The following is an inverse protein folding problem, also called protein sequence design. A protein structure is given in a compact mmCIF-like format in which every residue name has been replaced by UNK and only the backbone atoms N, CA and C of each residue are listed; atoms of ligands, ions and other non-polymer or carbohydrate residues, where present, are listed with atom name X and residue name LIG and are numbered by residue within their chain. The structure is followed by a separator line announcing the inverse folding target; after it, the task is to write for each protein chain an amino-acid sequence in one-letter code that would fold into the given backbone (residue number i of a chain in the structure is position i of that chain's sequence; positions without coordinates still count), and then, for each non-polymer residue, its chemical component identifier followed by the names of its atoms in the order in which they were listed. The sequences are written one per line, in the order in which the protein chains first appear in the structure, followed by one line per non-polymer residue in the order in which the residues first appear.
data_IF_471879732336
#
_entry.id   IF_471879732336
#
_cell.length_a   1.000
_cell.length_b   1.000
_cell.length_c   1.000
_cell.angle_alpha   90.00
_cell.angle_beta   90.00
_cell.angle_gamma   90.00
#
_symmetry.space_group_name_H-M   'P 1'
#
loop_
_entity.id
_entity.type
_entity.pdbx_description
1 polymer ?
#
# COMPACT_ATOMS: atom_id res chain seq x y z
N UNK A 1 -16.68 -9.35 18.15
CA UNK A 1 -15.31 -9.10 18.76
C UNK A 1 -14.28 -9.71 17.05
N UNK A 2 -13.22 -9.58 17.24
CA UNK A 2 -12.31 -9.47 15.67
C UNK A 2 -11.82 -11.07 16.55
N UNK A 3 -11.76 -12.36 15.81
CA UNK A 3 -10.84 -13.73 16.15
C UNK A 3 -9.70 -13.79 15.19
N UNK A 4 -8.54 -14.24 15.65
CA UNK A 4 -7.76 -14.69 14.94
C UNK A 4 -7.80 -15.22 13.88
N UNK A 5 -8.40 -16.71 13.70
CA UNK A 5 -8.90 -17.05 12.58
C UNK A 5 -9.64 -16.33 11.61
N UNK A 6 -10.00 -15.07 11.81
CA UNK A 6 -10.24 -14.07 10.67
C UNK A 6 -9.29 -13.40 10.17
N UNK A 7 -8.35 -12.96 10.97
CA UNK A 7 -7.03 -12.35 10.90
C UNK A 7 -5.96 -13.09 10.14
N UNK A 8 -6.50 -14.66 10.34
CA UNK A 8 -5.58 -15.77 9.64
C UNK A 8 -5.95 -15.74 8.00
N UNK A 9 -7.35 -16.03 7.90
CA UNK A 9 -8.29 -16.05 6.75
C UNK A 9 -7.98 -14.70 6.06
N UNK A 10 -7.98 -13.38 6.42
CA UNK A 10 -8.01 -12.30 5.90
C UNK A 10 -6.35 -12.70 5.18
N UNK A 11 -5.26 -12.32 5.87
CA UNK A 11 -4.11 -12.31 5.28
C UNK A 11 -4.29 -13.35 4.21
N UNK A 12 -4.59 -15.11 4.53
CA UNK A 12 -4.33 -15.83 3.44
C UNK A 12 -5.20 -15.13 1.71
N UNK A 13 -6.48 -15.03 2.40
CA UNK A 13 -6.88 -14.98 1.33
C UNK A 13 -6.83 -13.38 0.28
N UNK A 14 -6.77 -12.41 1.60
CA UNK A 14 -6.18 -11.01 0.66
C UNK A 14 -4.62 -10.21 0.47
N UNK A 15 -3.90 -11.11 1.25
CA UNK A 15 -2.12 -10.89 0.59
C UNK A 15 -1.81 -11.75 0.37
N UNK A 16 -1.55 -12.89 0.89
CA UNK A 16 -0.87 -14.39 0.00
C UNK A 16 -1.42 -14.35 -1.46
N UNK A 17 -2.71 -14.60 -1.24
CA UNK A 17 -3.68 -15.17 -2.60
C UNK A 17 -3.81 -14.06 -3.56
N UNK A 18 -3.38 -12.97 -3.48
CA UNK A 18 -3.36 -11.79 -4.53
C UNK A 18 -1.92 -10.84 -4.92
N UNK A 19 -1.05 -11.64 -3.64
CA UNK A 19 0.45 -10.37 -3.84
C UNK A 19 1.32 -11.46 -3.45
N UNK A 20 1.25 -12.66 -3.50
CA UNK A 20 2.40 -13.31 -3.05
C UNK A 20 2.74 -13.48 -1.61
N UNK A 21 3.50 -14.67 -1.08
CA UNK A 21 4.24 -14.63 -0.25
C UNK A 21 4.75 -13.69 0.91
N UNK A 22 4.62 -12.32 1.33
CA UNK A 22 5.34 -11.47 1.76
C UNK A 22 6.44 -12.01 2.28
N UNK A 23 7.68 -11.38 2.84
CA UNK A 23 9.19 -11.85 3.47
C UNK A 23 8.87 -11.61 5.15
N UNK A 24 8.01 -10.35 5.57
CA UNK A 24 7.79 -10.33 6.86
C UNK A 24 6.49 -9.18 7.00
N UNK A 25 6.14 -9.61 8.00
CA UNK A 25 4.22 -8.91 8.51
C UNK A 25 4.85 -8.13 9.82
N UNK A 26 4.58 -6.78 10.42
CA UNK A 26 4.44 -6.29 11.15
C UNK A 26 3.24 -5.70 11.63
N UNK A 27 3.03 -5.97 13.17
CA UNK A 27 1.46 -5.72 13.77
C UNK A 27 2.18 -5.25 15.00
N UNK A 28 1.09 -4.64 15.30
CA UNK A 28 1.00 -4.22 16.97
C UNK A 28 0.68 -5.55 17.72
N UNK A 29 0.61 -5.19 19.27
CA UNK A 29 0.54 -6.18 19.94
C UNK A 29 -1.25 -6.56 20.06
N UNK A 30 -1.94 -6.25 19.03
CA UNK A 30 -3.11 -6.43 19.55
C UNK A 30 -3.55 -8.42 19.63
N UNK A 31 -4.56 -8.39 20.53
CA UNK A 31 -4.63 -10.10 20.78
C UNK A 31 -5.19 -11.15 19.77
N UNK A 32 -5.56 -10.59 18.51
CA UNK A 32 -6.27 -11.11 17.70
C UNK A 32 -4.89 -11.75 16.53
N UNK A 33 -3.54 -11.82 16.94
CA UNK A 33 -2.63 -11.89 16.26
C UNK A 33 -1.89 -12.88 17.22
N UNK A 34 -2.56 -13.46 17.33
CA UNK A 34 -1.80 -15.16 17.70
C UNK A 34 -2.05 -16.28 17.37
N UNK A 35 -1.72 -17.20 17.98
CA UNK A 35 -1.67 -18.72 17.48
C UNK A 35 -2.23 -18.72 16.10
N UNK A 36 -3.43 -18.69 15.45
CA UNK A 36 -3.60 -19.55 14.14
C UNK A 36 -2.95 -18.26 13.20
N UNK A 37 -2.46 -17.06 13.37
CA UNK A 37 -2.38 -15.92 12.85
C UNK A 37 -0.49 -17.02 12.50
N UNK A 38 0.14 -16.95 13.97
CA UNK A 38 1.40 -17.28 13.77
C UNK A 38 1.83 -18.52 13.25
N UNK A 39 0.96 -19.60 13.45
CA UNK A 39 0.72 -21.25 12.61
C UNK A 39 0.45 -21.13 11.19
N UNK A 40 0.18 -19.57 10.93
CA UNK A 40 0.03 -19.43 8.97
C UNK A 40 1.02 -18.47 8.56
N UNK A 41 1.71 -17.86 9.68
CA UNK A 41 3.18 -17.09 8.74
C UNK A 41 4.26 -18.07 9.31
N UNK A 42 4.41 -19.32 10.16
CA UNK A 42 5.17 -20.05 9.93
C UNK A 42 4.85 -21.38 8.45
N UNK A 43 4.11 -21.68 8.70
CA UNK A 43 3.69 -22.14 7.37
C UNK A 43 4.16 -21.87 6.08
N UNK A 44 4.21 -20.40 6.13
CA UNK A 44 4.23 -19.74 4.39
C UNK A 44 5.89 -19.72 4.63
N UNK A 45 6.58 -19.70 6.27
CA UNK A 45 8.07 -18.91 6.00
C UNK A 45 8.29 -17.45 6.07
N UNK A 46 7.18 -16.85 6.77
CA UNK A 46 6.83 -15.36 6.66
C UNK A 46 7.40 -15.01 8.13
N UNK A 47 8.28 -13.95 8.51
CA UNK A 47 8.76 -13.22 9.41
C UNK A 47 7.78 -12.57 10.25
N UNK A 48 7.68 -12.93 11.57
CA UNK A 48 6.83 -12.20 11.86
C UNK A 48 7.28 -11.10 13.21
N UNK A 49 6.94 -10.05 13.23
CA UNK A 49 7.23 -8.79 13.65
C UNK A 49 6.35 -7.96 14.91
N UNK A 50 6.34 -7.66 15.92
CA UNK A 50 5.35 -6.97 16.75
C UNK A 50 6.28 -5.68 17.30
N UNK A 51 5.23 -4.58 16.85
CA UNK A 51 5.76 -3.50 17.52
C UNK A 51 5.82 -3.11 18.91
N UNK A 52 6.89 -2.81 19.30
CA UNK A 52 6.72 -2.67 20.82
C UNK A 52 6.09 -0.82 20.92
N UNK A 53 5.73 -1.02 22.20
CA UNK A 53 4.85 0.60 22.44
C UNK A 53 6.30 1.41 22.91
N UNK A 54 7.58 1.09 23.12
CA UNK A 54 8.49 2.12 23.21
C UNK A 54 8.82 1.95 21.59
N UNK A 55 8.82 1.88 20.75
CA UNK A 55 9.23 2.08 19.31
C UNK A 55 7.83 2.19 17.89
N UNK A 56 7.10 3.31 18.96
CA UNK A 56 5.94 3.35 17.45
C UNK A 56 6.26 3.84 16.52
N UNK A 57 7.80 3.92 15.84
CA UNK A 57 8.16 4.03 14.26
C UNK A 57 7.88 3.25 13.43
N UNK A 58 7.96 1.96 14.23
CA UNK A 58 7.49 0.69 13.23
C UNK A 58 6.11 0.48 12.30
N UNK A 59 5.35 1.33 13.23
CA UNK A 59 3.87 1.07 12.92
C UNK A 59 3.56 2.46 12.45
N UNK A 60 4.96 3.33 11.68
CA UNK A 60 4.29 4.59 11.17
C UNK A 60 3.79 4.70 9.89
N UNK A 61 4.12 4.12 9.16
CA UNK A 61 3.49 3.87 7.51
C UNK A 61 2.19 3.15 7.60
N UNK A 62 1.64 2.35 8.54
CA UNK A 62 0.01 2.08 8.77
C UNK A 62 -0.40 3.64 9.12
N UNK A 63 -0.01 4.03 10.66
CA UNK A 63 -0.94 5.03 10.54
C UNK A 63 -0.90 6.14 9.84
N UNK A 64 0.06 6.45 8.91
CA UNK A 64 0.12 7.63 8.03
C UNK A 64 -1.08 6.79 6.66
N UNK A 65 -0.61 5.84 6.61
CA UNK A 65 -1.86 5.17 5.35
C UNK A 65 -2.93 5.40 6.02
N UNK A 66 -3.34 4.91 7.30
CA UNK A 66 -4.53 4.94 8.02
C UNK A 66 -5.16 6.24 8.02
N UNK A 67 -4.66 7.23 8.50
CA UNK A 67 -4.79 8.79 8.58
C UNK A 67 -5.37 9.15 7.14
N UNK A 68 -4.25 9.13 6.03
CA UNK A 68 -4.53 9.28 4.32
C UNK A 68 -6.52 9.36 4.04
N UNK A 69 -5.96 7.70 4.23
CA UNK A 69 -7.40 6.89 3.87
C UNK A 69 -8.91 7.11 4.87
N UNK A 70 -8.42 7.82 6.13
CA UNK A 70 -9.85 8.13 6.43
C UNK A 70 -10.05 9.81 6.43
N UNK A 71 -9.05 10.57 5.86
CA UNK A 71 -9.08 11.95 5.15
C UNK A 71 -9.77 11.70 3.82
N UNK A 72 -9.38 11.00 2.66
CA UNK A 72 -10.28 10.74 1.76
C UNK A 72 -11.65 10.25 2.14
N UNK A 73 -12.12 9.23 3.16
CA UNK A 73 -12.86 8.63 3.82
C UNK A 73 -14.15 10.08 3.98
N UNK A 74 -13.48 10.65 4.55
CA UNK A 74 -14.30 11.55 5.35
C UNK A 74 -14.99 12.96 4.44
N UNK A 75 -14.47 13.39 3.48
CA UNK A 75 -14.53 13.85 2.18
C UNK A 75 -15.85 13.09 1.53
N UNK A 76 -15.86 11.77 1.75
CA UNK A 76 -17.03 10.85 0.55
C UNK A 76 -18.19 10.82 1.36
N UNK A 77 -17.88 10.89 2.90
CA UNK A 77 -18.88 10.50 3.60
C UNK A 77 -20.25 11.60 3.90
N UNK A 78 -21.56 11.27 3.68
CA UNK A 78 -22.37 12.37 3.57
C UNK A 78 -22.89 12.24 5.12
N UNK A 79 -23.47 10.99 5.67
CA UNK A 79 -23.57 10.54 7.26
C UNK A 79 -22.55 9.80 7.39
N UNK A 80 -22.19 9.65 8.94
CA UNK A 80 -21.72 8.71 9.53
C UNK A 80 -21.85 7.17 9.32
N UNK A 81 -22.92 6.63 9.20
CA UNK A 81 -23.61 5.62 8.40
C UNK A 81 -23.27 4.85 7.50
N UNK A 82 -22.69 5.85 6.16
CA UNK A 82 -22.77 5.25 4.65
C UNK A 82 -21.33 4.93 4.52
N UNK A 83 -19.90 5.44 5.70
CA UNK A 83 -18.87 5.38 5.98
C UNK A 83 -18.29 3.68 5.21
N UNK A 84 -19.07 2.50 5.84
CA UNK A 84 -18.36 0.97 5.01
C UNK A 84 -18.61 0.63 3.64
N UNK A 85 -19.54 1.65 3.19
CA UNK A 85 -20.00 1.40 1.13
C UNK A 85 -19.17 2.31 0.30
N UNK A 86 -18.57 3.61 1.49
CA UNK A 86 -17.28 4.12 1.17
C UNK A 86 -15.97 4.00 0.89
N UNK A 87 -15.78 2.82 1.46
CA UNK A 87 -14.49 2.75 2.14
C UNK A 87 -13.70 1.98 1.18
N UNK A 88 -14.56 1.23 0.24
CA UNK A 88 -13.69 0.84 -1.25
C UNK A 88 -13.21 1.71 -2.13
N UNK A 89 -13.93 2.75 -2.35
CA UNK A 89 -13.45 4.02 -2.94
C UNK A 89 -12.35 4.61 -2.37
N UNK A 90 -12.58 4.89 -1.43
CA UNK A 90 -11.67 5.50 -0.27
C UNK A 90 -10.40 4.50 -0.42
N UNK A 91 -10.45 3.73 -0.45
CA UNK A 91 -9.08 2.79 -0.61
C UNK A 91 -8.65 2.63 -2.17
N UNK A 92 -9.50 2.46 -2.59
CA UNK A 92 -9.21 3.26 -4.66
C UNK A 92 -8.25 4.12 -4.75
N UNK A 93 -9.03 5.28 -4.21
CA UNK A 93 -8.22 6.58 -4.56
C UNK A 93 -7.00 6.78 -3.77
N UNK A 94 -6.95 6.34 -2.66
CA UNK A 94 -5.61 5.80 -1.70
C UNK A 94 -4.35 4.91 -2.78
N UNK A 95 -5.01 3.98 -3.12
CA UNK A 95 -3.76 3.27 -4.09
C UNK A 95 -3.81 3.64 -5.27
N UNK A 96 -4.59 4.49 -6.43
CA UNK A 96 -4.37 5.29 -7.51
C UNK A 96 -4.19 6.40 -7.13
N UNK A 97 -3.55 7.40 -6.25
CA UNK A 97 -2.82 8.59 -6.22
C UNK A 97 -1.29 8.66 -5.79
N UNK A 98 -0.54 9.18 -6.26
CA UNK A 98 0.99 9.02 -6.16
C UNK A 98 1.09 9.48 -4.76
N UNK A 99 1.93 8.75 -3.92
CA UNK A 99 2.63 8.69 -2.83
C UNK A 99 3.80 9.67 -2.31
N UNK A 100 3.90 10.37 -1.48
CA UNK A 100 5.06 11.58 -1.37
C UNK A 100 6.19 10.92 -0.74
N UNK A 101 6.19 9.22 -0.44
CA UNK A 101 7.06 8.64 0.50
C UNK A 101 7.58 7.29 -0.69
N UNK A 102 6.98 7.50 -1.85
CA UNK A 102 7.30 6.19 -2.79
C UNK A 102 7.61 6.98 -4.13
N UNK A 103 7.17 8.50 -4.46
CA UNK A 103 6.98 9.15 -5.96
C UNK A 103 6.25 8.19 -6.40
N UNK A 104 5.45 7.20 -6.43
CA UNK A 104 4.69 6.25 -7.30
C UNK A 104 2.79 6.33 -6.76
N UNK A 105 2.57 5.68 -7.45
CA UNK A 105 0.67 5.36 -6.92
C UNK A 105 1.35 3.78 -6.33
N UNK A 106 0.52 3.28 -5.37
CA UNK A 106 0.85 2.10 -4.72
C UNK A 106 0.05 0.72 -5.95
N UNK A 107 -0.35 1.20 -6.34
CA UNK A 107 -1.03 0.83 -7.83
C UNK A 107 0.24 0.45 -8.74
N UNK A 108 0.87 0.95 -8.93
CA UNK A 108 1.73 0.98 -10.21
C UNK A 108 2.98 0.31 -10.09
N UNK A 109 3.35 0.14 -8.13
CA UNK A 109 4.19 -0.47 -7.63
C UNK A 109 3.25 -2.09 -7.78
N UNK A 110 2.83 -2.37 -7.51
CA UNK A 110 2.40 -4.10 -7.70
C UNK A 110 1.82 -4.61 -8.64
N UNK A 111 1.22 -3.47 -9.61
CA UNK A 111 0.85 -3.93 -11.07
C UNK A 111 1.80 -3.93 -12.18
N UNK A 112 2.81 -2.69 -12.34
CA UNK A 112 3.86 -2.25 -13.10
C UNK A 112 2.77 -1.18 -13.89
N UNK A 113 1.81 -0.92 -13.70
CA UNK A 113 1.50 0.37 -14.67
C UNK A 113 0.23 0.95 -13.78
N UNK A 114 -0.35 2.19 -14.23
CA UNK A 114 -1.53 3.32 -13.67
C UNK A 114 -2.52 2.44 -14.37
N UNK A 115 -3.35 2.71 -13.14
CA UNK A 115 -4.77 1.94 -13.49
C UNK A 115 -5.44 3.26 -13.93
N UNK A 116 -6.30 2.08 -14.79
CA UNK A 116 -7.50 2.85 -15.21
C UNK A 116 -8.88 3.52 -15.09
N UNK A 117 -8.81 4.87 -14.58
CA UNK A 117 -9.82 5.45 -13.82
C UNK A 117 -11.31 5.40 -14.11
N UNK A 118 -12.14 4.93 -13.42
CA UNK A 118 -13.96 5.00 -14.29
C UNK A 118 -14.11 6.45 -15.14
N UNK A 119 -13.78 7.19 -14.90
CA UNK A 119 -13.38 8.45 -15.20
C UNK A 119 -13.14 8.31 -17.09
N UNK A 120 -12.05 7.93 -16.94
CA UNK A 120 -11.21 8.02 -18.66
C UNK A 120 -12.14 6.74 -19.44
N UNK A 121 -13.15 5.46 -18.88
CA UNK A 121 -13.81 4.93 -20.02
C UNK A 121 -14.97 6.22 -20.95
N UNK A 122 -15.15 6.92 -19.79
CA UNK A 122 -16.70 7.79 -20.02
C UNK A 122 -15.67 8.96 -21.19
N UNK A 123 -14.40 9.30 -20.59
CA UNK A 123 -13.64 10.73 -21.35
C UNK A 123 -12.12 10.22 -21.29
N UNK A 124 -12.04 9.31 -22.41
CA UNK A 124 -10.46 8.58 -22.46
C UNK A 124 -9.38 9.72 -22.17
N UNK A 125 -8.52 9.31 -21.46
CA UNK A 125 -6.88 10.08 -21.44
C UNK A 125 -6.16 9.87 -22.48
N UNK A 126 -5.32 10.87 -22.86
CA UNK A 126 -4.33 10.60 -24.23
C UNK A 126 -3.46 9.38 -24.12
N UNK A 127 -3.00 8.71 -22.80
CA UNK A 127 -2.80 7.45 -22.47
C UNK A 127 -3.54 6.71 -23.01
N UNK A 128 -5.11 6.34 -22.82
CA UNK A 128 -5.95 5.22 -22.57
C UNK A 128 -6.22 5.65 -24.19
N UNK A 129 -6.46 6.47 -24.95
CA UNK A 129 -6.71 6.96 -26.47
C UNK A 129 -5.01 6.21 -27.06
N UNK A 130 -4.20 6.63 -26.68
CA UNK A 130 -2.80 6.17 -27.32
C UNK A 130 -2.96 4.25 -27.56
N UNK A 131 -3.36 3.77 -26.60
CA UNK A 131 -2.84 2.45 -26.09
C UNK A 131 -4.05 1.88 -27.35
N UNK A 132 -5.16 2.46 -27.47
CA UNK A 132 -6.35 1.63 -28.12
C UNK A 132 -6.70 1.57 -29.93
N UNK A 133 -5.20 2.63 -30.03
CA UNK A 133 -4.50 2.71 -31.29
C UNK A 133 -2.99 1.66 -31.58
N UNK A 134 -2.17 1.35 -30.42
CA UNK A 134 -1.76 0.65 -30.76
C UNK A 134 -1.99 -0.72 -31.15
N UNK A 135 -1.47 -1.32 -32.52
CA UNK A 135 -1.28 -2.80 -32.89
C UNK A 135 -0.85 -3.81 -31.69
N UNK A 136 -1.70 -4.83 -31.87
CA UNK A 136 -1.65 -6.02 -30.44
C UNK A 136 0.21 -6.23 -30.35
N UNK A 137 0.60 -6.95 -31.59
CA UNK A 137 1.99 -7.29 -31.31
C UNK A 137 3.09 -6.11 -30.51
N UNK A 138 2.66 -4.82 -30.88
CA UNK A 138 3.72 -3.51 -30.30
C UNK A 138 3.11 -3.21 -29.17
N UNK A 139 1.62 -3.41 -28.88
CA UNK A 139 1.39 -3.54 -27.44
C UNK A 139 1.98 -4.50 -26.66
N UNK A 140 1.73 -5.62 -27.36
CA UNK A 140 2.10 -7.02 -26.40
C UNK A 140 3.97 -6.85 -25.77
N UNK A 141 4.88 -5.96 -27.23
CA UNK A 141 6.21 -5.62 -27.02
C UNK A 141 6.34 -4.62 -25.99
N UNK A 142 5.85 -3.73 -26.02
CA UNK A 142 5.78 -2.06 -24.94
C UNK A 142 5.52 -2.94 -23.66
N UNK A 143 4.51 -3.35 -23.47
CA UNK A 143 4.22 -4.48 -22.05
C UNK A 143 4.91 -4.94 -21.03
N UNK A 144 5.91 -5.85 -22.68
CA UNK A 144 7.36 -6.68 -22.30
C UNK A 144 8.10 -5.59 -21.59
N UNK A 145 8.37 -4.90 -22.22
CA UNK A 145 9.38 -3.71 -21.98
C UNK A 145 9.19 -2.90 -20.47
N UNK A 146 8.05 -2.45 -20.57
CA UNK A 146 7.17 -2.13 -19.46
C UNK A 146 7.40 -3.18 -17.95
N UNK A 147 7.37 -4.09 -18.19
CA UNK A 147 7.78 -5.08 -17.20
C UNK A 147 8.76 -5.50 -16.99
N UNK A 148 10.19 -5.16 -17.87
CA UNK A 148 11.67 -5.53 -18.15
C UNK A 148 11.96 -4.66 -16.84
N UNK A 149 11.09 -2.96 -16.90
CA UNK A 149 11.52 -2.19 -15.79
C UNK A 149 10.70 -1.93 -14.99
N UNK A 150 10.25 -3.16 -14.16
CA UNK A 150 9.49 -2.99 -13.20
C UNK A 150 10.12 -3.41 -11.63
N UNK A 151 10.61 -3.63 -11.83
CA UNK A 151 11.98 -3.53 -11.03
C UNK A 151 13.09 -2.52 -10.72
N UNK A 152 13.25 -1.96 -11.59
CA UNK A 152 13.84 -0.48 -11.78
C UNK A 152 13.02 0.34 -10.69
N UNK A 153 11.55 0.45 -10.99
CA UNK A 153 10.98 1.44 -10.44
C UNK A 153 10.42 0.66 -8.82
N UNK A 154 10.30 -0.08 -8.82
CA UNK A 154 10.50 -0.72 -7.88
C UNK A 154 11.94 -0.66 -6.67
N UNK A 155 12.88 -0.12 -7.17
CA UNK A 155 14.02 0.12 -6.67
C UNK A 155 14.28 1.51 -6.29
N UNK A 156 13.87 2.50 -7.63
CA UNK A 156 13.81 3.51 -7.69
C UNK A 156 12.33 4.68 -6.30
N UNK A 157 11.84 3.82 -5.89
CA UNK A 157 10.48 3.75 -5.12
C UNK A 157 11.22 3.77 -3.63
N UNK A 158 12.51 2.35 -3.40
CA UNK A 158 12.78 2.10 -1.80
C UNK A 158 13.73 3.22 -1.72
N UNK A 159 14.64 3.73 -2.92
CA UNK A 159 15.51 4.58 -2.59
C UNK A 159 14.78 5.69 -1.88
N UNK A 160 13.39 6.38 -2.89
CA UNK A 160 12.32 7.78 -2.77
C UNK A 160 11.87 7.23 -1.43
N UNK A 161 11.51 6.40 -0.76
CA UNK A 161 11.74 5.91 0.58
C UNK A 161 12.35 6.08 1.50
N UNK A 162 13.78 5.76 1.69
CA UNK A 162 15.16 6.07 2.18
C UNK A 162 15.51 7.74 2.25
N UNK A 163 15.11 7.90 1.28
CA UNK A 163 15.49 9.31 1.15
C UNK A 163 14.38 10.48 1.96
N UNK A 164 13.15 10.37 1.88
CA UNK A 164 11.76 10.40 2.77
C UNK A 164 12.13 10.53 4.13
N UNK A 165 12.36 9.44 4.38
CA UNK A 165 12.52 8.70 5.96
C UNK A 165 14.00 9.72 6.74
N UNK A 166 14.88 9.55 5.95
CA UNK A 166 16.24 10.72 6.14
C UNK A 166 15.81 12.09 6.11
N UNK A 167 14.82 13.07 5.30
CA UNK A 167 14.61 13.84 5.98
C UNK A 167 13.30 14.24 6.57
N UNK A 168 12.87 13.16 7.17
CA UNK A 168 11.18 13.42 7.95
C UNK A 168 12.60 13.54 9.69
N UNK A 169 13.73 12.41 9.57
CA UNK A 169 14.75 12.08 10.69
C UNK A 169 15.16 13.56 11.31
N UNK A 170 16.03 13.92 10.29
CA UNK A 170 16.54 15.23 10.60
C UNK A 170 15.88 16.44 11.19
N UNK A 171 14.48 16.67 10.22
CA UNK A 171 13.17 17.51 10.93
C UNK A 171 13.52 17.12 12.13
N UNK A 172 12.95 16.30 12.31
CA UNK A 172 12.63 15.59 13.56
C UNK A 172 13.34 16.02 15.04
N UNK A 173 14.44 16.14 14.51
CA UNK A 173 16.07 15.52 15.51
C UNK A 173 16.25 17.38 15.70
N UNK A 174 16.01 18.15 14.49
CA UNK A 174 16.03 19.81 14.82
C UNK A 174 15.72 20.28 15.86
N UNK A 175 14.13 19.58 16.10
CA UNK A 175 13.51 20.17 16.93
C UNK A 175 13.61 19.20 18.49
N UNK A 176 13.82 18.10 18.85
CA UNK A 176 14.86 17.63 20.05
C UNK A 176 15.86 18.21 20.46
N UNK A 177 14.99 18.83 21.64
CA UNK A 177 16.20 19.56 22.67
C UNK A 177 16.75 18.57 23.22
N UNK A 178 17.73 18.23 23.65
CA UNK A 178 18.76 17.39 24.96
C UNK A 178 17.95 17.67 26.14
N UNK A 179 17.75 16.49 26.63
CA UNK A 179 17.23 17.02 28.06
C UNK A 179 18.91 17.09 28.99
N UNK A 180 18.90 18.16 29.43
CA UNK A 180 20.06 18.12 30.44
C UNK A 180 19.68 17.46 31.53
#
# INVERSE_FOLDING_TARGET
VLKASHVAKFIRNNIICRYGVPNEIISDNGSHFKKEVIDLLEKYNVAFHKSSTYRPQTNGAVEDANKNIKHILQKMVGTYRDWPDKLPFALWGYRTSIRTSTGATPYSLVYGMEAVLPIEIEVPSLRVLAECQIAEADWQQSRFEELMLFDERRLKALYHIQGYQRRIARAFNKKVKSRN
#
